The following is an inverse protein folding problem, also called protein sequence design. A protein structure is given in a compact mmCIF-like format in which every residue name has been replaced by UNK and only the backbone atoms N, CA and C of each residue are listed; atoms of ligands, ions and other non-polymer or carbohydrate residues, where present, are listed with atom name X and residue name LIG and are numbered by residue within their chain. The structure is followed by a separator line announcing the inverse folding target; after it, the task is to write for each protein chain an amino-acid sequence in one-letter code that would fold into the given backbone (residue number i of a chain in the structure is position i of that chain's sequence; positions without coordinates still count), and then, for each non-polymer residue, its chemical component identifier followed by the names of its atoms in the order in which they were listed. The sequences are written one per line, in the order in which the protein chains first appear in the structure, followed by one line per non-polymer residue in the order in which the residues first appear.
data_IF_148370445610
#
_entry.id   IF_148370445610
#
_cell.length_a   1.000
_cell.length_b   1.000
_cell.length_c   1.000
_cell.angle_alpha   90.00
_cell.angle_beta   90.00
_cell.angle_gamma   90.00
#
_symmetry.space_group_name_H-M   'P 1'
#
loop_
_entity.id
_entity.type
_entity.pdbx_description
1 polymer ?
#
# COMPACT_ATOMS: atom_id res chain seq x y z
N UNK A 1 -47.74 4.10 -1.86
CA UNK A 1 -46.51 2.68 -2.23
C UNK A 1 -46.14 3.85 -2.53
N UNK A 2 -45.20 4.45 -1.42
CA UNK A 2 -43.87 5.98 -2.15
C UNK A 2 -42.53 5.01 -2.40
N UNK A 3 -41.89 4.79 -3.65
CA UNK A 3 -40.71 4.58 -3.74
C UNK A 3 -39.80 5.65 -3.48
N UNK A 4 -38.72 5.25 -2.71
CA UNK A 4 -37.72 6.49 -2.34
C UNK A 4 -37.27 5.91 -3.25
N UNK A 5 -37.02 6.93 -4.53
CA UNK A 5 -35.45 6.88 -5.29
C UNK A 5 -33.83 7.66 -4.80
N UNK A 6 -33.64 6.53 -3.79
CA UNK A 6 -32.60 7.06 -3.26
C UNK A 6 -31.26 7.69 -4.49
N UNK A 7 -31.39 8.77 -4.36
CA UNK A 7 -30.58 9.70 -5.35
C UNK A 7 -29.06 9.12 -4.96
N UNK A 8 -28.74 8.12 -5.80
CA UNK A 8 -26.88 8.27 -6.06
C UNK A 8 -26.50 9.05 -6.53
N UNK A 9 -26.46 10.61 -6.00
CA UNK A 9 -24.98 11.25 -6.52
C UNK A 9 -24.29 10.86 -7.46
N UNK A 10 -24.18 10.48 -8.33
CA UNK A 10 -22.93 10.14 -9.22
C UNK A 10 -22.01 10.92 -9.26
N UNK A 11 -21.02 10.64 -8.59
CA UNK A 11 -20.28 11.32 -7.76
C UNK A 11 -19.13 10.57 -9.36
N UNK A 12 -18.69 12.14 -9.68
CA UNK A 12 -18.16 11.64 -11.12
C UNK A 12 -16.09 11.18 -10.99
N UNK A 13 -16.26 10.51 -10.39
CA UNK A 13 -14.63 9.84 -10.65
C UNK A 13 -13.80 10.81 -10.93
N UNK A 14 -13.33 11.82 -10.84
CA UNK A 14 -12.50 12.63 -11.72
C UNK A 14 -10.70 12.09 -11.85
N UNK A 15 -10.64 11.30 -12.70
CA UNK A 15 -9.45 10.24 -13.41
C UNK A 15 -8.66 11.66 -13.53
N UNK A 16 -7.37 11.91 -12.46
CA UNK A 16 -6.39 12.78 -13.15
C UNK A 16 -5.59 12.34 -14.29
N UNK A 17 -6.12 12.94 -15.23
CA UNK A 17 -5.52 12.84 -16.56
C UNK A 17 -4.18 12.72 -16.46
N UNK A 18 -3.36 13.59 -16.15
CA UNK A 18 -2.06 14.01 -16.01
C UNK A 18 -1.39 12.23 -15.62
N UNK A 19 -1.53 12.15 -14.69
CA UNK A 19 -1.61 11.38 -13.56
C UNK A 19 -1.66 9.64 -14.12
N UNK A 20 -2.94 9.21 -14.68
CA UNK A 20 -3.16 8.04 -15.09
C UNK A 20 -2.47 8.21 -16.19
N UNK A 21 -2.31 8.92 -17.07
CA UNK A 21 -1.15 8.44 -18.67
C UNK A 21 -0.02 8.32 -18.26
N UNK A 22 0.53 9.74 -17.12
CA UNK A 22 2.32 9.36 -17.27
C UNK A 22 2.38 8.14 -16.59
N UNK A 23 1.07 7.44 -15.66
CA UNK A 23 2.24 6.00 -15.07
C UNK A 23 1.47 5.30 -16.32
N UNK A 24 0.51 4.94 -16.76
CA UNK A 24 0.40 4.36 -18.03
C UNK A 24 1.01 4.00 -18.78
N UNK A 25 1.52 5.08 -19.80
CA UNK A 25 2.65 5.32 -20.57
C UNK A 25 3.74 4.53 -19.76
N UNK A 26 4.30 5.31 -19.17
CA UNK A 26 5.92 4.52 -17.98
C UNK A 26 5.40 2.60 -18.04
N UNK A 27 4.61 2.04 -17.23
CA UNK A 27 4.17 0.88 -17.29
C UNK A 27 4.47 0.26 -18.41
N UNK A 28 3.06 0.87 -19.17
CA UNK A 28 3.21 0.29 -20.87
C UNK A 28 4.53 0.16 -21.37
N UNK A 29 5.69 1.21 -21.50
CA UNK A 29 6.98 1.20 -22.28
C UNK A 29 7.95 -0.19 -21.20
N UNK A 30 8.05 0.81 -19.98
CA UNK A 30 8.56 -0.68 -19.68
C UNK A 30 8.04 -2.27 -19.50
N UNK A 31 6.75 -2.60 -19.53
CA UNK A 31 6.22 -3.90 -19.99
C UNK A 31 6.45 -4.27 -20.80
N UNK A 32 6.21 -3.24 -22.41
CA UNK A 32 7.29 -3.73 -23.16
C UNK A 32 8.45 -4.09 -23.90
N UNK A 33 9.31 -3.09 -22.67
CA UNK A 33 11.00 -3.64 -23.04
C UNK A 33 10.96 -5.34 -22.34
N UNK A 34 10.29 -5.44 -20.89
CA UNK A 34 10.81 -6.34 -20.47
C UNK A 34 9.96 -7.55 -21.31
N UNK A 35 8.87 -7.45 -22.27
CA UNK A 35 8.41 -8.66 -23.09
C UNK A 35 9.39 -8.70 -24.21
N UNK A 36 9.93 -8.36 -24.91
CA UNK A 36 11.00 -8.29 -25.93
C UNK A 36 12.12 -8.48 -25.61
N UNK A 37 12.77 -7.99 -24.60
CA UNK A 37 13.86 -8.05 -24.22
C UNK A 37 13.94 -8.76 -22.52
N UNK A 38 13.54 -10.40 -22.14
CA UNK A 38 13.46 -10.87 -20.95
C UNK A 38 15.27 -11.14 -20.47
N UNK A 39 15.63 -11.39 -21.41
CA UNK A 39 17.29 -11.62 -20.57
C UNK A 39 18.20 -10.13 -20.15
N UNK A 40 17.78 -9.31 -20.95
CA UNK A 40 18.75 -8.06 -20.48
C UNK A 40 17.68 -7.36 -19.75
N UNK A 41 16.89 -7.41 -19.32
CA UNK A 41 15.64 -6.59 -18.42
C UNK A 41 16.16 -7.45 -17.09
N UNK A 42 16.12 -8.86 -16.96
CA UNK A 42 16.28 -9.79 -15.79
C UNK A 42 17.81 -9.45 -15.29
N UNK A 43 18.62 -9.46 -16.40
CA UNK A 43 20.33 -8.91 -15.95
C UNK A 43 20.10 -7.79 -15.10
N UNK A 44 19.97 -6.61 -15.63
CA UNK A 44 19.62 -5.26 -15.50
C UNK A 44 18.49 -5.05 -14.05
N UNK A 45 17.56 -5.98 -13.63
CA UNK A 45 17.33 -6.18 -12.34
C UNK A 45 17.80 -6.58 -11.19
N UNK A 46 18.57 -7.79 -11.49
CA UNK A 46 19.46 -8.81 -10.98
C UNK A 46 20.53 -7.67 -10.22
N UNK A 47 21.14 -7.06 -11.33
CA UNK A 47 22.12 -5.90 -11.14
C UNK A 47 21.66 -4.99 -10.25
N UNK A 48 20.49 -4.43 -10.39
CA UNK A 48 20.13 -3.46 -9.70
C UNK A 48 19.93 -3.56 -8.37
N UNK A 49 19.25 -4.78 -8.42
CA UNK A 49 18.74 -5.61 -6.94
C UNK A 49 19.70 -5.69 -5.68
N UNK A 50 21.01 -6.27 -6.80
CA UNK A 50 22.15 -6.46 -5.50
C UNK A 50 22.45 -5.74 -4.87
N UNK A 51 23.01 -4.38 -5.88
CA UNK A 51 23.56 -3.15 -5.93
C UNK A 51 22.65 -2.56 -4.61
N UNK A 52 21.39 -2.33 -4.65
CA UNK A 52 20.46 -1.96 -3.65
C UNK A 52 20.90 -2.63 -2.39
N UNK A 53 20.75 -3.93 -2.35
CA UNK A 53 21.03 -4.91 -1.23
C UNK A 53 22.30 -4.58 -0.66
N UNK A 54 23.37 -4.63 -1.41
CA UNK A 54 24.72 -4.10 -1.04
C UNK A 54 24.92 -3.09 0.12
N UNK A 55 24.18 -1.91 -0.59
CA UNK A 55 24.40 -0.57 0.00
C UNK A 55 22.93 0.14 0.68
N UNK A 56 21.99 -1.04 0.39
CA UNK A 56 20.72 -0.78 1.31
C UNK A 56 20.35 -1.41 2.33
N UNK A 57 20.66 -2.56 1.72
CA UNK A 57 19.98 -3.79 2.50
C UNK A 57 20.21 -4.20 4.31
N UNK A 58 21.29 -3.65 4.51
CA UNK A 58 21.78 -3.20 6.43
C UNK A 58 20.80 -2.40 7.18
N UNK A 59 20.20 -1.13 6.01
CA UNK A 59 19.19 0.39 6.73
C UNK A 59 17.91 -0.90 6.54
N UNK A 60 17.71 -1.35 5.77
CA UNK A 60 16.68 -1.76 5.32
C UNK A 60 16.12 -2.87 6.69
N UNK A 61 17.03 -3.98 7.05
CA UNK A 61 16.97 -4.65 8.16
C UNK A 61 16.77 -4.04 9.89
N UNK A 62 17.63 -3.14 9.42
CA UNK A 62 17.53 -1.67 10.96
C UNK A 62 16.60 -1.71 11.24
N UNK A 63 15.41 -0.81 10.11
CA UNK A 63 14.30 0.09 9.89
C UNK A 63 13.65 -1.28 9.95
N UNK A 64 13.24 -1.52 9.48
CA UNK A 64 12.53 -3.55 9.80
C UNK A 64 12.36 -3.76 11.85
N UNK A 65 13.52 -3.87 12.43
CA UNK A 65 14.21 -4.39 13.73
C UNK A 65 13.20 -3.01 14.79
N UNK A 66 13.54 -2.16 13.57
CA UNK A 66 13.00 -0.81 14.74
C UNK A 66 11.59 -0.74 14.50
N UNK A 67 10.95 -0.93 13.35
CA UNK A 67 9.21 -0.48 12.97
C UNK A 67 8.75 -1.70 13.51
N UNK A 68 9.11 -3.28 13.72
CA UNK A 68 9.14 -4.31 14.12
C UNK A 68 8.99 -4.15 16.43
N UNK A 69 9.95 -3.14 16.64
CA UNK A 69 10.59 -2.82 18.03
C UNK A 69 9.76 -1.95 18.47
N UNK A 70 9.12 -0.77 17.54
CA UNK A 70 8.06 -0.15 18.01
C UNK A 70 6.69 -0.54 17.90
N UNK A 71 6.60 -1.13 16.84
CA UNK A 71 5.00 -1.89 16.86
C UNK A 71 4.68 -3.10 18.25
N UNK A 72 5.70 -3.42 18.45
CA UNK A 72 5.75 -4.25 19.39
C UNK A 72 5.76 -3.95 21.12
N UNK A 73 6.61 -2.52 21.18
CA UNK A 73 6.66 -1.49 22.27
C UNK A 73 5.31 -0.77 22.44
N UNK A 74 4.37 -0.36 20.98
CA UNK A 74 2.70 0.19 21.43
C UNK A 74 1.90 -1.31 21.62
N UNK A 75 2.24 -2.19 21.42
CA UNK A 75 1.48 -3.52 21.76
C UNK A 75 1.25 -3.46 23.29
N UNK A 76 2.65 -3.62 23.64
CA UNK A 76 2.99 -4.07 24.63
C UNK A 76 2.82 -2.69 26.16
N UNK A 77 2.46 -1.64 25.44
CA UNK A 77 2.60 -0.11 26.13
C UNK A 77 1.25 0.01 26.48
N UNK A 78 0.78 0.76 27.34
CA UNK A 78 -0.41 1.76 27.53
C UNK A 78 -1.12 2.37 26.57
N UNK A 79 0.28 2.98 26.08
CA UNK A 79 -0.78 3.54 24.74
C UNK A 79 -1.48 2.73 23.52
N UNK A 80 -1.06 1.49 23.62
CA UNK A 80 -1.92 0.27 22.41
C UNK A 80 -3.25 -0.07 23.01
N UNK A 81 -3.37 0.58 24.63
CA UNK A 81 -4.84 0.39 25.17
C UNK A 81 -5.37 1.68 24.73
N UNK A 82 -5.08 2.73 23.81
CA UNK A 82 -6.28 3.50 23.85
C UNK A 82 -7.08 3.26 22.54
N UNK A 83 -8.47 3.03 22.48
CA UNK A 83 -9.29 3.03 21.19
C UNK A 83 -9.04 4.29 19.84
N UNK A 84 -8.33 3.80 18.60
CA UNK A 84 -8.49 4.20 17.93
C UNK A 84 -9.46 5.03 17.22
N UNK A 85 -10.64 6.04 18.14
CA UNK A 85 -11.59 6.28 17.83
C UNK A 85 -12.21 7.14 18.64
N UNK A 86 -13.36 8.35 19.18
CA UNK A 86 -13.68 8.87 19.69
C UNK A 86 -14.12 7.88 21.21
N UNK A 87 -13.99 8.49 22.23
CA UNK A 87 -14.21 8.31 23.57
C UNK A 87 -15.16 6.65 23.59
N UNK A 88 -16.12 6.91 22.88
CA UNK A 88 -17.86 6.50 22.89
C UNK A 88 -17.91 5.53 21.54
N UNK A 89 -17.41 5.56 20.98
CA UNK A 89 -17.07 4.66 19.34
C UNK A 89 -17.26 3.02 19.42
N UNK A 90 -18.39 3.06 19.15
CA UNK A 90 -18.36 1.05 18.99
C UNK A 90 -17.51 0.61 17.64
N UNK A 91 -16.69 -0.46 17.78
CA UNK A 91 -15.71 -0.86 16.58
C UNK A 91 -16.92 -1.59 15.29
N UNK A 92 -16.94 -0.46 14.01
CA UNK A 92 -18.00 -0.71 13.26
C UNK A 92 -18.15 -1.88 12.91
N UNK A 93 -17.38 -2.90 12.89
CA UNK A 93 -17.34 -4.25 12.46
C UNK A 93 -17.01 -4.78 13.59
N UNK A 94 -17.55 -6.32 13.70
CA UNK A 94 -17.54 -6.99 14.67
C UNK A 94 -16.22 -7.93 14.25
N UNK A 95 -15.64 -8.49 15.48
CA UNK A 95 -13.76 -9.30 15.15
C UNK A 95 -13.89 -10.05 14.53
N UNK A 96 -14.36 -11.26 14.40
CA UNK A 96 -14.51 -12.41 13.09
C UNK A 96 -14.54 -11.39 11.59
N UNK A 97 -15.47 -10.47 11.60
CA UNK A 97 -15.16 -10.03 10.16
C UNK A 97 -14.32 -9.31 10.13
N UNK A 98 -13.74 -8.31 11.05
CA UNK A 98 -12.40 -7.71 10.70
C UNK A 98 -10.84 -8.84 10.82
N UNK A 99 -11.26 -9.66 11.33
CA UNK A 99 -9.88 -10.75 10.93
C UNK A 99 -10.01 -11.96 9.85
N UNK A 100 -11.11 -11.81 8.86
CA UNK A 100 -11.61 -12.67 7.77
C UNK A 100 -11.18 -11.92 6.96
#
# INVERSE_FOLDING_TARGET
MVLKSDGYSSDHIRLNRFVFWSSAVSIGIFGLLFVLFPEKSQFWLTYVQEQVNHFFGWYYMLVIVLCLGFVAWLAFSKVGQIPLGKDHDKPEFGYLAWTS
#
